data_IF_199442880633
#
_entry.id   IF_199442880633
#
_cell.length_a   1.000
_cell.length_b   1.000
_cell.length_c   1.000
_cell.angle_alpha   90.00
_cell.angle_beta   90.00
_cell.angle_gamma   90.00
#
_symmetry.space_group_name_H-M   'P 1'
#
loop_
_entity.id
_entity.type
_entity.pdbx_description
1 polymer ?
#
# COMPACT_ATOMS: atom_id res chain seq x y z
N UNK A 1 24.63 14.62 -16.30
CA UNK A 1 23.57 14.49 -15.61
C UNK A 1 22.32 13.75 -16.78
N UNK A 2 21.77 12.25 -17.03
CA UNK A 2 20.61 12.11 -17.69
C UNK A 2 19.85 12.68 -16.77
N UNK A 3 18.73 13.18 -18.08
CA UNK A 3 17.72 13.79 -17.32
C UNK A 3 16.38 13.51 -16.71
N UNK A 4 15.96 13.98 -15.24
CA UNK A 4 15.29 12.65 -15.11
C UNK A 4 13.63 13.53 -15.14
N UNK A 5 13.35 13.90 -16.89
CA UNK A 5 12.29 13.87 -17.56
C UNK A 5 11.35 13.18 -18.25
N UNK A 6 11.97 11.73 -17.47
CA UNK A 6 10.77 10.37 -17.87
C UNK A 6 10.21 10.16 -16.27
N UNK A 7 9.76 11.27 -15.86
CA UNK A 7 9.29 10.69 -14.67
C UNK A 7 7.76 9.75 -14.91
N UNK A 8 7.32 9.96 -15.91
CA UNK A 8 6.26 8.57 -15.53
C UNK A 8 6.69 7.16 -15.37
N UNK A 9 8.07 6.76 -15.30
CA UNK A 9 8.26 5.36 -15.03
C UNK A 9 7.98 5.17 -13.25
N UNK A 10 8.40 6.04 -12.13
CA UNK A 10 8.32 6.02 -11.21
C UNK A 10 7.17 6.71 -10.47
N UNK A 11 6.19 5.88 -10.02
CA UNK A 11 4.95 5.75 -9.64
C UNK A 11 5.14 6.37 -7.79
N UNK A 12 6.40 6.01 -7.03
CA UNK A 12 6.27 6.34 -5.51
C UNK A 12 7.60 6.60 -5.19
N UNK A 13 8.26 7.32 -5.05
CA UNK A 13 9.40 7.55 -4.41
C UNK A 13 9.00 7.86 -2.36
N UNK A 14 9.72 7.42 -1.56
CA UNK A 14 10.01 7.56 -0.37
C UNK A 14 11.10 7.69 0.27
N UNK A 15 11.36 8.75 0.63
CA UNK A 15 12.60 8.60 1.56
C UNK A 15 12.72 8.56 2.76
N UNK A 16 13.16 7.02 2.73
CA UNK A 16 14.04 6.18 3.74
C UNK A 16 15.35 6.26 4.71
N UNK A 17 15.34 7.35 5.69
CA UNK A 17 16.56 7.29 6.20
C UNK A 17 17.07 5.54 7.12
N UNK A 18 17.27 5.28 5.58
CA UNK A 18 18.24 3.85 6.34
C UNK A 18 19.24 3.81 7.15
N UNK A 19 18.99 3.89 7.61
CA UNK A 19 20.49 5.29 8.65
C UNK A 19 21.16 3.49 9.40
N UNK A 20 20.86 2.72 8.51
CA UNK A 20 21.78 1.37 9.20
C UNK A 20 22.77 0.63 8.21
N UNK A 21 22.41 1.25 6.84
CA UNK A 21 23.70 0.80 5.86
C UNK A 21 24.95 1.16 6.48
N UNK A 22 26.18 0.51 6.57
CA UNK A 22 27.12 0.65 7.26
C UNK A 22 28.03 2.17 6.98
N UNK A 23 27.98 2.56 5.43
CA UNK A 23 27.66 3.81 5.75
C UNK A 23 26.66 4.99 5.70
N UNK A 24 27.14 6.14 6.25
CA UNK A 24 26.06 6.87 6.80
C UNK A 24 25.34 7.30 5.20
N UNK A 25 25.16 6.89 4.67
CA UNK A 25 24.44 7.49 3.70
C UNK A 25 23.21 7.49 3.22
N UNK A 26 22.54 8.33 3.16
CA UNK A 26 20.84 7.82 2.78
C UNK A 26 20.80 7.30 1.47
N UNK A 27 19.53 6.45 1.50
CA UNK A 27 18.68 5.84 0.49
C UNK A 27 17.72 5.46 0.77
N UNK A 28 16.87 5.63 -0.69
CA UNK A 28 15.83 5.26 -1.25
C UNK A 28 15.62 4.33 -1.60
N UNK A 29 14.30 3.85 -1.29
CA UNK A 29 13.69 2.65 -1.80
C UNK A 29 13.03 3.09 -2.43
N UNK A 30 12.61 2.81 -3.68
CA UNK A 30 12.02 3.48 -5.16
C UNK A 30 11.53 2.24 -5.85
N UNK A 31 10.14 2.53 -5.92
CA UNK A 31 9.59 1.63 -7.00
C UNK A 31 8.61 1.99 -8.23
N UNK A 32 9.23 1.01 -9.47
CA UNK A 32 9.05 0.83 -10.51
C UNK A 32 7.35 0.46 -11.13
N UNK A 33 6.35 0.98 -11.09
CA UNK A 33 5.45 0.74 -11.70
C UNK A 33 5.59 -0.72 -12.42
N UNK A 34 6.42 -1.03 -13.47
CA UNK A 34 6.66 -2.29 -13.96
C UNK A 34 6.96 -3.04 -13.67
N UNK A 35 6.96 -3.00 -11.94
CA UNK A 35 7.51 -4.28 -11.14
C UNK A 35 9.08 -3.81 -10.53
N UNK A 36 9.91 -3.30 -10.61
CA UNK A 36 11.36 -2.99 -10.22
C UNK A 36 11.13 -2.59 -9.05
N UNK A 37 11.76 -2.93 -7.90
CA UNK A 37 12.51 -2.12 -6.67
C UNK A 37 13.88 -1.72 -6.76
N UNK A 38 13.85 -0.39 -6.21
CA UNK A 38 15.37 -0.53 -6.53
C UNK A 38 15.97 0.23 -5.11
N UNK A 39 17.16 0.11 -4.76
CA UNK A 39 17.83 1.30 -4.07
C UNK A 39 18.69 2.18 -4.58
N UNK A 40 18.18 3.15 -4.48
CA UNK A 40 18.86 4.28 -5.09
C UNK A 40 19.61 5.21 -3.78
N UNK A 41 20.84 5.63 -4.21
CA UNK A 41 21.76 6.49 -2.98
C UNK A 41 21.56 7.92 -3.65
N UNK A 42 21.61 8.61 -2.84
CA UNK A 42 21.53 10.45 -3.00
C UNK A 42 22.60 11.06 -4.32
N UNK A 43 23.57 10.00 -4.73
CA UNK A 43 24.37 10.43 -5.36
C UNK A 43 23.64 9.74 -6.95
N UNK A 44 22.69 9.01 -7.19
CA UNK A 44 21.90 8.51 -8.15
C UNK A 44 22.85 7.09 -8.32
N UNK A 45 23.15 6.45 -7.91
CA UNK A 45 23.32 4.82 -7.97
C UNK A 45 22.21 4.37 -7.33
N UNK A 46 22.17 3.41 -8.84
CA UNK A 46 20.95 2.16 -8.26
C UNK A 46 21.09 0.76 -8.01
N UNK A 47 20.82 0.46 -7.53
CA UNK A 47 20.53 -1.60 -7.59
C UNK A 47 19.48 -2.13 -7.29
N UNK A 48 18.99 -2.46 -8.01
CA UNK A 48 17.75 -3.21 -8.34
C UNK A 48 17.49 -4.46 -7.12
N UNK A 49 16.30 -4.69 -6.68
CA UNK A 49 16.08 -5.61 -5.68
C UNK A 49 15.82 -6.72 -5.95
N UNK A 50 16.15 -7.65 -6.02
CA UNK A 50 15.80 -9.03 -6.47
C UNK A 50 14.36 -9.93 -5.66
N UNK A 51 13.44 -10.56 -6.17
CA UNK A 51 12.75 -11.41 -5.78
C UNK A 51 11.56 -10.50 -5.61
N UNK A 52 11.09 -9.40 -6.61
CA UNK A 52 10.11 -8.85 -6.49
C UNK A 52 8.97 -9.73 -6.75
N UNK A 53 7.92 -10.15 -6.49
CA UNK A 53 6.81 -11.01 -7.26
C UNK A 53 5.96 -10.27 -8.66
N UNK A 54 5.71 -11.02 -9.79
CA UNK A 54 5.39 -10.73 -11.06
C UNK A 54 4.23 -9.12 -11.00
N UNK A 55 3.82 -8.43 -11.20
CA UNK A 55 3.50 -7.29 -10.97
C UNK A 55 2.03 -7.58 -12.44
N UNK A 56 0.73 -7.25 -12.62
CA UNK A 56 -0.14 -6.81 -13.27
C UNK A 56 0.33 -5.45 -13.90
N UNK A 57 1.04 -4.88 -14.76
CA UNK A 57 1.13 -3.88 -15.05
C UNK A 57 0.04 -3.60 -16.25
N UNK A 58 -1.01 -3.07 -16.19
CA UNK A 58 -2.48 -2.45 -16.64
C UNK A 58 -2.60 -1.52 -15.91
N UNK A 59 -2.90 0.07 -16.84
CA UNK A 59 -3.88 0.89 -16.33
C UNK A 59 -2.98 1.47 -15.30
N UNK A 60 -4.06 1.36 -14.42
CA UNK A 60 -3.58 2.61 -12.96
C UNK A 60 -2.74 1.08 -12.28
N UNK A 61 -2.84 0.11 -12.33
CA UNK A 61 -2.44 -1.62 -11.51
C UNK A 61 -0.30 -1.19 -12.10
N UNK A 62 0.03 -1.92 -10.99
CA UNK A 62 1.50 -2.30 -11.36
C UNK A 62 1.64 -2.34 -9.79
N UNK A 63 3.43 -2.36 -9.83
CA UNK A 63 4.10 -2.19 -8.38
C UNK A 63 3.44 -0.85 -7.71
N UNK A 64 3.28 -0.92 -6.47
CA UNK A 64 2.96 0.61 -5.64
C UNK A 64 3.56 1.19 -4.90
N UNK A 65 2.83 1.50 -3.77
CA UNK A 65 3.31 1.92 -2.64
C UNK A 65 4.54 0.71 -1.51
N UNK A 66 5.73 1.42 -1.05
CA UNK A 66 6.28 0.57 -0.47
C UNK A 66 6.80 1.61 0.86
N UNK A 67 7.05 0.68 2.02
CA UNK A 67 6.99 1.33 3.60
C UNK A 67 8.14 0.48 4.28
N UNK A 68 8.71 1.03 4.83
CA UNK A 68 9.65 0.28 6.34
C UNK A 68 9.06 -0.42 7.07
N UNK A 69 8.82 -1.35 8.29
CA UNK A 69 8.24 -1.24 9.78
C UNK A 69 8.68 -0.30 10.43
N UNK A 70 7.95 0.00 10.95
CA UNK A 70 8.34 1.02 12.59
C UNK A 70 9.93 0.21 13.34
N UNK A 71 9.68 -0.85 13.32
CA UNK A 71 11.52 -1.52 13.63
C UNK A 71 12.35 -2.48 12.58
N UNK A 72 12.37 -1.29 11.32
CA UNK A 72 12.96 -1.97 10.08
C UNK A 72 14.40 -2.53 10.62
N UNK A 73 14.83 -1.94 11.01
CA UNK A 73 16.35 -1.86 11.82
C UNK A 73 16.45 -3.57 12.67
N UNK A 74 15.60 -3.44 13.55
CA UNK A 74 15.77 -5.13 13.94
C UNK A 74 15.46 -6.40 13.16
N UNK A 75 14.12 -5.95 12.16
CA UNK A 75 13.82 -6.93 11.81
C UNK A 75 13.81 -6.66 10.03
N UNK A 76 14.13 -5.92 9.27
CA UNK A 76 14.39 -5.82 7.94
C UNK A 76 13.26 -5.85 7.68
N UNK A 77 11.79 -5.89 8.08
CA UNK A 77 10.33 -6.25 7.41
C UNK A 77 10.52 -4.48 6.18
N UNK A 78 9.96 -4.96 5.43
CA UNK A 78 9.27 -3.96 4.29
C UNK A 78 8.33 -4.47 4.23
N UNK A 79 7.03 -3.37 3.33
CA UNK A 79 5.98 -3.65 3.18
C UNK A 79 5.72 -2.84 1.85
N UNK A 80 4.90 -3.76 1.24
CA UNK A 80 4.52 -3.40 -0.49
C UNK A 80 3.45 -3.63 -0.69
N UNK A 81 2.84 -2.74 -1.94
CA UNK A 81 1.51 -3.36 -2.65
C UNK A 81 1.82 -3.51 -3.73
N UNK A 82 0.89 -4.25 -4.45
CA UNK A 82 0.90 -4.62 -5.82
C UNK A 82 -0.31 -4.95 -6.36
N UNK A 83 -0.32 -5.38 -7.93
CA UNK A 83 -1.66 -5.43 -8.52
C UNK A 83 -1.02 -7.31 -8.77
N UNK A 84 -1.97 -8.21 -8.45
CA UNK A 84 -1.72 -9.52 -8.78
C UNK A 84 -3.08 -9.78 -9.63
N UNK A 85 -2.32 -10.32 -10.77
CA UNK A 85 -3.85 -11.39 -11.01
C UNK A 85 -4.38 -12.99 -10.63
N UNK A 86 -5.70 -12.90 -10.82
CA UNK A 86 -5.51 -14.14 -10.48
C UNK A 86 -5.27 -15.47 -10.79
N UNK A 87 -5.01 -16.55 -9.75
CA UNK A 87 -4.27 -17.74 -10.24
C UNK A 87 -5.52 -18.65 -11.26
N UNK A 88 -6.47 -18.87 -11.07
CA UNK A 88 -7.58 -19.45 -12.09
C UNK A 88 -7.99 -18.43 -13.21
N UNK A 89 -8.15 -17.25 -13.33
CA UNK A 89 -8.91 -16.67 -14.15
C UNK A 89 -7.81 -15.49 -14.32
N UNK A 90 -6.46 -14.79 -15.08
CA UNK A 90 -5.36 -13.87 -15.38
C UNK A 90 -6.10 -12.60 -15.93
N UNK A 91 -7.20 -12.48 -16.21
CA UNK A 91 -8.14 -11.36 -16.74
C UNK A 91 -8.62 -10.81 -15.10
N UNK A 92 -8.59 -11.35 -14.12
CA UNK A 92 -9.09 -10.66 -12.95
C UNK A 92 -8.10 -10.43 -12.19
N UNK A 93 -7.93 -9.33 -11.74
CA UNK A 93 -6.70 -8.54 -10.74
C UNK A 93 -7.26 -8.06 -10.09
N UNK A 94 -6.49 -8.16 -8.88
CA UNK A 94 -6.46 -7.26 -7.14
C UNK A 94 -5.42 -6.44 -7.19
N UNK A 95 -5.31 -5.50 -6.33
CA UNK A 95 -4.58 -4.83 -4.85
C UNK A 95 -4.38 -6.33 -4.05
N UNK A 96 -3.47 -6.29 -4.13
CA UNK A 96 -2.34 -6.94 -2.51
C UNK A 96 -1.50 -6.07 -1.96
N UNK A 97 -1.44 -6.71 -0.66
CA UNK A 97 -0.28 -5.89 0.27
C UNK A 97 0.79 -7.36 0.63
N UNK A 98 2.22 -6.89 0.55
CA UNK A 98 2.48 -8.06 0.55
C UNK A 98 3.90 -7.59 1.97
N UNK A 99 4.76 -8.48 2.77
CA UNK A 99 5.79 -7.98 3.31
C UNK A 99 7.34 -8.99 3.29
N UNK A 100 8.03 -8.57 3.28
CA UNK A 100 9.11 -9.23 3.14
C UNK A 100 10.22 -8.65 3.78
N UNK A 101 11.50 -9.61 3.75
CA UNK A 101 12.40 -9.45 4.61
C UNK A 101 13.40 -8.82 3.46
N UNK A 102 14.38 -7.82 3.74
CA UNK A 102 15.26 -7.29 2.74
C UNK A 102 16.70 -7.23 3.54
N UNK A 103 17.10 -8.56 2.64
CA UNK A 103 18.31 -8.68 2.67
C UNK A 103 19.78 -8.08 1.83
N UNK A 104 20.49 -8.57 2.51
CA UNK A 104 21.90 -8.06 1.62
C UNK A 104 21.79 -6.41 0.97
N UNK A 105 22.93 -5.77 1.43
CA UNK A 105 22.83 -4.42 0.71
C UNK A 105 24.14 -4.51 -0.48
N UNK A 106 24.92 -4.92 -0.49
CA UNK A 106 25.52 -5.39 -1.89
C UNK A 106 24.34 -5.80 -3.46
N UNK A 107 24.02 -7.29 -2.77
CA UNK A 107 23.32 -7.35 -3.86
C UNK A 107 21.65 -7.95 -3.12
N UNK A 108 21.06 -6.63 -3.37
CA UNK A 108 19.77 -6.57 -2.46
C UNK A 108 18.61 -8.09 -3.06
N UNK A 109 17.72 -8.28 -1.80
CA UNK A 109 17.10 -9.24 -2.20
C UNK A 109 15.71 -9.28 -0.98
N UNK A 110 14.52 -9.75 -1.53
CA UNK A 110 13.19 -10.27 -0.52
C UNK A 110 13.64 -11.27 -0.45
N UNK A 111 12.79 -11.65 0.77
CA UNK A 111 12.88 -12.80 1.15
C UNK A 111 11.88 -13.29 2.02
N UNK A 112 11.04 -14.44 2.24
CA UNK A 112 10.23 -14.75 2.78
C UNK A 112 8.69 -13.90 2.54
N UNK A 113 8.71 -13.75 1.19
CA UNK A 113 7.38 -12.62 1.05
C UNK A 113 5.98 -13.39 0.89
N UNK A 114 5.42 -12.69 1.42
CA UNK A 114 4.11 -13.41 2.11
C UNK A 114 3.11 -12.24 1.69
N UNK A 115 2.04 -12.31 1.24
CA UNK A 115 0.65 -11.48 0.48
C UNK A 115 -0.21 -11.70 2.58
N UNK A 116 -0.16 -10.60 2.55
CA UNK A 116 -1.20 -9.88 3.99
C UNK A 116 -2.28 -9.87 4.19
N UNK A 117 -3.00 -8.77 2.67
CA UNK A 117 -3.97 -8.50 2.82
C UNK A 117 -4.05 -8.82 0.90
N UNK A 118 -5.38 -8.73 0.63
CA UNK A 118 -5.93 -8.95 -0.68
C UNK A 118 -7.01 -8.24 -1.53
N UNK A 119 -7.32 -7.52 -2.26
CA UNK A 119 -8.34 -6.89 -2.85
C UNK A 119 -9.39 -7.89 -2.99
N UNK A 120 -10.61 -8.32 -2.53
CA UNK A 120 -11.76 -9.45 -3.19
C UNK A 120 -13.42 -9.18 -3.36
N UNK A 121 -13.54 -9.27 -4.34
CA UNK A 121 -12.90 -9.95 -5.30
C UNK A 121 -12.19 -9.88 -6.13
N UNK A 122 -11.32 -10.43 -6.65
CA UNK A 122 -10.42 -9.75 -7.94
C UNK A 122 -11.25 -9.41 -9.44
N UNK A 123 -10.91 -8.13 -9.90
CA UNK A 123 -12.22 -7.36 -10.97
C UNK A 123 -11.03 -7.53 -12.31
N UNK A 124 -11.63 -7.43 -13.08
CA UNK A 124 -11.76 -7.57 -14.60
C UNK A 124 -10.88 -5.78 -14.99
N UNK A 125 -11.84 -4.82 -13.89
CA UNK A 125 -11.09 -3.19 -14.70
C UNK A 125 -9.98 -3.48 -13.97
N UNK A 126 -8.95 -1.85 -14.81
CA UNK A 126 -7.41 -1.79 -14.39
C UNK A 126 -7.72 -0.40 -13.62
N UNK A 127 -8.62 -0.03 -13.42
CA UNK A 127 -8.47 1.47 -12.43
C UNK A 127 -9.22 1.26 -11.10
N UNK A 128 -8.82 2.78 -10.34
CA UNK A 128 -9.11 2.60 -8.80
C UNK A 128 -8.92 1.44 -8.05
N UNK A 129 -7.46 1.13 -8.11
CA UNK A 129 -6.99 0.28 -7.31
C UNK A 129 -6.52 0.77 -5.91
N UNK A 130 -6.28 2.19 -5.79
CA UNK A 130 -5.69 3.20 -4.47
C UNK A 130 -4.67 2.09 -4.15
N UNK A 131 -4.08 1.12 -3.07
CA UNK A 131 -3.20 0.56 -2.17
C UNK A 131 -2.48 1.37 -2.10
N UNK A 132 -2.44 2.58 -1.03
CA UNK A 132 -1.33 2.76 -0.50
C UNK A 132 -1.51 2.53 1.07
N UNK A 133 0.00 2.28 1.31
CA UNK A 133 -0.24 1.51 2.96
C UNK A 133 0.63 2.85 3.88
N UNK A 134 0.31 2.65 5.10
CA UNK A 134 1.01 3.49 6.36
C UNK A 134 0.57 3.12 7.57
N UNK A 135 1.88 2.78 8.02
CA UNK A 135 1.94 2.09 9.45
C UNK A 135 1.45 3.91 10.78
N UNK A 136 0.45 3.05 11.40
CA UNK A 136 -0.17 3.96 12.43
C UNK A 136 1.38 4.40 13.22
N UNK A 137 1.51 6.21 14.01
CA UNK A 137 2.31 6.41 14.09
C UNK A 137 2.41 5.50 15.90
N UNK A 138 3.94 5.30 16.37
CA UNK A 138 4.35 5.30 16.93
C UNK A 138 3.92 5.65 18.05
N UNK A 139 3.79 5.27 19.84
CA UNK A 139 2.93 5.97 20.69
C UNK A 139 1.17 6.29 20.77
N UNK A 140 0.95 6.09 19.17
CA UNK A 140 -0.83 6.21 19.00
C UNK A 140 -1.54 5.48 19.08
N UNK A 141 -2.58 5.39 19.48
CA UNK A 141 -3.77 3.52 19.71
C UNK A 141 -3.50 3.52 18.59
N UNK A 142 -3.06 3.57 17.09
CA UNK A 142 -3.23 2.77 15.80
C UNK A 142 -1.09 1.87 15.98
N UNK A 143 -0.54 2.13 16.74
CA UNK A 143 1.06 2.09 16.77
C UNK A 143 0.95 0.47 16.62
N UNK A 144 1.76 -0.49 15.64
CA UNK A 144 1.44 -1.78 14.94
C UNK A 144 0.53 -2.00 14.30
N UNK A 145 -0.90 -1.23 13.89
CA UNK A 145 -1.17 -1.19 13.14
C UNK A 145 -0.71 -0.67 11.30
N UNK A 146 -1.17 -1.62 10.55
CA UNK A 146 -1.06 -1.36 8.59
C UNK A 146 -2.54 -0.79 8.70
N UNK A 147 -2.70 0.53 7.52
CA UNK A 147 -3.30 0.80 6.77
C UNK A 147 -3.32 0.81 5.49
N UNK A 148 -4.58 0.46 5.08
CA UNK A 148 -4.09 0.53 3.69
C UNK A 148 -5.16 0.38 2.56
N UNK A 149 -5.61 1.56 1.57
CA UNK A 149 -6.18 2.08 0.85
C UNK A 149 -7.07 0.92 -0.27
N UNK A 150 -8.03 0.97 -0.63
CA UNK A 150 -8.83 -0.18 -1.62
C UNK A 150 -10.02 0.79 -2.53
N UNK A 151 -9.46 0.91 -3.34
CA UNK A 151 -10.70 2.07 -4.26
C UNK A 151 -11.84 1.16 -4.74
N UNK A 152 -12.98 1.80 -5.19
CA UNK A 152 -14.05 1.19 -5.86
C UNK A 152 -14.11 0.01 -6.86
N UNK A 153 -12.82 0.30 -7.83
CA UNK A 153 -12.44 -0.64 -9.23
C UNK A 153 -13.55 0.01 -10.21
N UNK A 154 -14.01 1.22 -9.99
CA UNK A 154 -15.22 1.78 -11.32
C UNK A 154 -16.40 1.14 -10.52
N UNK A 155 -16.84 0.78 -9.73
CA UNK A 155 -18.33 0.36 -9.49
C UNK A 155 -18.34 0.89 -8.29
N UNK A 156 -19.23 1.67 -8.19
CA UNK A 156 -19.73 2.76 -7.41
C UNK A 156 -20.49 2.05 -5.76
N UNK A 157 -21.29 1.10 -6.39
CA UNK A 157 -22.21 0.23 -5.57
C UNK A 157 -21.39 -0.57 -4.42
N UNK A 158 -20.18 -0.97 -4.79
CA UNK A 158 -18.99 -2.10 -3.96
C UNK A 158 -18.87 -1.47 -2.80
N UNK A 159 -18.61 0.26 -3.08
CA UNK A 159 -18.15 0.80 -1.89
C UNK A 159 -18.97 0.79 -0.43
N UNK A 160 -20.25 0.59 -0.53
CA UNK A 160 -21.39 0.25 0.60
C UNK A 160 -21.49 -1.24 0.80
N UNK A 161 -20.95 -1.91 0.12
CA UNK A 161 -21.02 -3.35 0.81
C UNK A 161 -20.23 -4.37 1.63
N UNK A 162 -20.56 -4.93 2.69
CA UNK A 162 -19.83 -5.61 3.51
C UNK A 162 -18.86 -6.93 3.31
N UNK A 163 -19.53 -7.62 1.53
CA UNK A 163 -18.93 -8.59 1.53
C UNK A 163 -17.85 -8.61 0.20
N UNK A 164 -17.42 -7.13 0.22
CA UNK A 164 -16.17 -7.22 -0.90
C UNK A 164 -15.41 -6.01 0.00
N UNK A 165 -13.92 -5.71 -0.49
CA UNK A 165 -13.22 -4.96 0.08
C UNK A 165 -12.81 -3.42 -0.37
N UNK A 166 -13.77 -3.69 -1.91
CA UNK A 166 -14.00 -2.26 -3.02
C UNK A 166 -14.45 -1.18 -2.02
N UNK A 167 -13.67 0.08 -2.26
CA UNK A 167 -14.34 1.47 -1.55
C UNK A 167 -14.22 1.35 0.08
N UNK A 168 -12.85 1.30 0.65
CA UNK A 168 -12.35 0.50 2.26
C UNK A 168 -11.28 1.50 1.90
N UNK A 169 -10.80 1.33 2.96
CA UNK A 169 -9.71 2.03 4.08
C UNK A 169 -10.14 0.91 5.28
N UNK A 170 -8.96 -0.12 4.95
CA UNK A 170 -8.69 -1.05 5.54
C UNK A 170 -7.68 -0.85 6.49
N UNK A 171 -8.01 -1.44 8.22
CA UNK A 171 -7.14 -1.80 9.24
C UNK A 171 -6.34 -3.27 9.59
N UNK A 172 -5.31 -3.53 9.63
CA UNK A 172 -4.70 -4.69 9.69
C UNK A 172 -3.57 -4.91 10.70
N UNK A 173 -3.04 -6.10 11.99
CA UNK A 173 -1.89 -6.06 12.24
C UNK A 173 -1.01 -6.04 11.07
N UNK A 174 0.29 -5.80 11.45
CA UNK A 174 1.79 -6.18 10.72
C UNK A 174 1.74 -7.49 9.67
N UNK A 175 1.14 -8.90 10.64
CA UNK A 175 1.31 -10.13 10.34
C UNK A 175 -0.14 -10.13 9.51
N UNK A 176 -0.63 -9.52 9.21
CA UNK A 176 -2.26 -9.44 8.32
C UNK A 176 -3.52 -9.84 9.00
N UNK A 177 -3.20 -9.97 10.35
CA UNK A 177 -4.48 -10.49 11.02
C UNK A 177 -5.39 -8.95 10.88
N UNK A 178 -6.56 -9.72 11.55
CA UNK A 178 -7.56 -8.61 11.83
C UNK A 178 -7.38 -8.02 13.68
N UNK A 179 -7.06 -7.05 13.52
CA UNK A 179 -7.51 -6.00 15.01
C UNK A 179 -8.80 -6.49 15.38
N UNK A 180 -8.75 -6.95 16.64
CA UNK A 180 -10.16 -6.94 17.56
C UNK A 180 -11.44 -5.40 17.83
N UNK A 181 -10.56 -4.59 17.43
CA UNK A 181 -10.76 -3.10 17.81
C UNK A 181 -11.29 -2.15 16.38
N UNK A 182 -11.37 -3.33 15.77
CA UNK A 182 -11.87 -2.93 14.71
C UNK A 182 -13.36 -2.24 14.48
N UNK A 183 -14.12 -1.91 14.07
CA UNK A 183 -15.22 -1.26 13.66
C UNK A 183 -16.48 -1.94 13.89
N UNK A 184 -16.20 -2.81 12.11
CA UNK A 184 -17.16 -3.89 11.52
C UNK A 184 -16.76 -5.26 12.21
N UNK A 185 -17.35 -5.50 13.13
CA UNK A 185 -16.68 -7.20 13.29
C UNK A 185 -17.60 -7.61 13.29
N UNK A 186 -18.90 -7.28 13.51
CA UNK A 186 -19.94 -8.57 13.50
C UNK A 186 -20.91 -8.17 11.83
N UNK A 187 -19.94 -7.63 10.58
CA UNK A 187 -20.48 -7.65 9.71
C UNK A 187 -19.99 -8.18 8.26
N UNK A 188 -19.39 -9.57 8.97
CA UNK A 188 -18.16 -10.69 8.38
C UNK A 188 -16.88 -10.91 8.23
N UNK A 189 -16.31 -12.17 7.89
CA UNK A 189 -15.49 -12.46 8.29
C UNK A 189 -14.33 -10.78 7.45
N UNK A 190 -14.80 -10.64 6.12
CA UNK A 190 -13.93 -9.60 5.31
C UNK A 190 -14.20 -8.39 6.33
N UNK A 191 -15.39 -8.11 6.50
CA UNK A 191 -15.02 -7.05 7.40
C UNK A 191 -14.96 -6.54 8.16
N UNK A 192 -14.40 -7.42 8.87
CA UNK A 192 -13.41 -7.49 10.03
C UNK A 192 -11.48 -6.88 10.09
N UNK A 193 -11.27 -6.56 8.89
CA UNK A 193 -10.62 -5.90 8.22
C UNK A 193 -10.83 -4.00 7.95
N UNK A 194 -12.25 -4.00 8.27
CA UNK A 194 -12.60 -2.49 7.10
C UNK A 194 -12.25 -1.25 8.81
N UNK A 195 -11.74 -0.42 8.52
CA UNK A 195 -12.00 0.93 8.96
C UNK A 195 -13.05 1.68 8.95
N UNK A 196 -13.09 2.02 7.40
CA UNK A 196 -13.73 2.82 7.08
C UNK A 196 -15.10 2.00 5.56
N UNK A 197 -15.81 2.79 5.08
CA UNK A 197 -16.64 2.84 3.93
C UNK A 197 -16.75 4.05 3.07
N UNK A 198 -17.33 3.13 1.87
CA UNK A 198 -17.78 4.16 1.08
C UNK A 198 -17.03 5.19 0.30
N UNK A 199 -15.50 4.74 -0.01
CA UNK A 199 -14.44 5.67 -0.61
C UNK A 199 -14.23 4.68 -2.10
N UNK A 200 -13.84 6.19 -2.73
CA UNK A 200 -13.69 5.99 -4.69
C UNK A 200 -12.25 5.37 -4.99
N UNK A 201 -11.59 6.56 -4.66
CA UNK A 201 -10.62 6.13 -5.31
C UNK A 201 -9.02 6.90 -4.44
N UNK A 202 -9.13 6.32 -3.23
CA UNK A 202 -8.11 6.90 -2.04
C UNK A 202 -6.83 6.96 -2.22
N UNK A 203 -6.19 7.27 -3.19
CA UNK A 203 -4.94 7.92 -3.42
C UNK A 203 -3.28 8.62 -2.35
N UNK A 204 -4.05 9.12 -1.40
CA UNK A 204 -2.72 9.23 -0.55
C UNK A 204 -3.51 9.30 0.80
N UNK A 205 -2.63 9.07 2.11
CA UNK A 205 -2.94 8.75 3.10
C UNK A 205 -1.86 9.50 4.02
N UNK A 206 -2.33 10.14 5.34
CA UNK A 206 -1.26 10.28 6.78
C UNK A 206 -1.66 10.75 7.54
N UNK A 207 -1.13 10.69 8.76
CA UNK A 207 -1.07 10.68 9.95
C UNK A 207 -0.68 12.42 9.91
N UNK A 208 -1.47 13.43 10.70
CA UNK A 208 -0.87 14.92 11.01
C UNK A 208 -0.15 14.37 12.18
N UNK A 209 0.49 15.58 13.02
CA UNK A 209 1.09 15.51 14.27
C UNK A 209 0.24 15.39 15.38
N UNK A 210 -0.77 15.66 15.31
CA UNK A 210 -1.47 14.80 16.57
C UNK A 210 -2.52 13.70 16.30
N UNK A 211 -2.14 13.09 15.29
CA UNK A 211 -1.90 11.48 15.00
C UNK A 211 -3.94 11.58 14.51
N UNK A 212 -4.19 12.49 14.03
CA UNK A 212 -5.07 12.37 13.17
C UNK A 212 -4.84 11.81 12.13
N UNK A 213 -5.68 10.69 11.22
CA UNK A 213 -5.65 10.25 9.98
C UNK A 213 -6.62 11.00 9.06
N UNK A 214 -5.77 11.16 7.76
CA UNK A 214 -6.12 11.98 6.24
C UNK A 214 -5.84 10.89 5.68
N UNK A 215 -7.00 11.34 4.53
CA UNK A 215 -7.19 10.84 3.91
C UNK A 215 -7.49 11.86 2.18
N UNK A 216 -7.13 11.79 1.04
CA UNK A 216 -7.05 12.37 0.01
C UNK A 216 -7.73 11.64 -1.60
N UNK A 217 -8.96 11.74 -1.87
CA UNK A 217 -9.29 10.69 -2.92
C UNK A 217 -9.70 11.63 -4.54
N UNK A 218 -9.68 10.69 -5.26
CA UNK A 218 -9.80 11.27 -6.69
C UNK A 218 -11.53 10.69 -6.89
N UNK A 219 -12.18 12.29 -6.99
CA UNK A 219 -13.75 12.39 -6.73
C UNK A 219 -14.66 12.14 -8.52
N UNK A 220 -15.56 11.47 -8.49
CA UNK A 220 -16.28 11.76 -10.02
C UNK A 220 -16.45 13.16 -10.92
N UNK A 221 -15.78 13.95 -11.90
CA UNK A 221 -15.56 14.76 -12.63
C UNK A 221 -14.92 16.10 -11.78
N UNK A 222 -15.71 16.53 -10.62
CA UNK A 222 -14.87 17.99 -9.80
C UNK A 222 -15.56 17.69 -8.05
N UNK A 223 -15.62 16.10 -7.93
CA UNK A 223 -15.85 15.70 -6.38
C UNK A 223 -14.58 14.80 -5.88
N UNK A 224 -13.26 15.78 -5.98
CA UNK A 224 -12.00 15.56 -5.49
C UNK A 224 -12.24 15.59 -4.02
N UNK A 225 -12.00 14.74 -2.86
CA UNK A 225 -12.30 15.04 -1.52
C UNK A 225 -10.87 14.80 -0.58
N UNK A 226 -10.85 15.80 0.67
CA UNK A 226 -9.72 15.42 1.46
C UNK A 226 -10.79 14.98 2.98
N UNK A 227 -10.60 14.16 3.45
CA UNK A 227 -11.37 13.54 4.36
C UNK A 227 -10.66 13.25 5.58
N UNK A 228 -11.21 13.59 7.33
CA UNK A 228 -10.71 13.38 8.16
C UNK A 228 -10.96 12.25 8.66
N UNK A 229 -10.04 11.30 8.56
CA UNK A 229 -10.71 9.60 8.87
C UNK A 229 -11.16 9.03 10.09
N UNK A 230 -12.19 8.91 10.56
CA UNK A 230 -12.84 8.28 11.76
C UNK A 230 -12.90 7.02 11.55
N UNK A 231 -12.86 5.74 12.29
CA UNK A 231 -13.18 4.42 12.40
C UNK A 231 -14.50 4.36 12.72
N UNK A 232 -15.40 3.25 11.89
CA UNK A 232 -16.57 3.21 11.72
C UNK A 232 -17.75 3.94 10.79
N UNK A 233 -16.92 5.36 9.79
CA UNK A 233 -17.79 6.14 9.11
C UNK A 233 -17.95 5.68 7.61
N UNK A 234 -18.23 6.14 7.23
CA UNK A 234 -18.99 6.13 5.92
C UNK A 234 -18.52 7.44 5.04
N UNK A 235 -18.03 7.30 3.95
CA UNK A 235 -17.57 8.77 3.40
C UNK A 235 -18.02 8.51 1.79
N UNK A 236 -18.76 8.57 1.63
CA UNK A 236 -19.42 8.12 0.20
C UNK A 236 -21.57 8.11 0.11
#
# INVERSE_FOLDING_TARGET
>A
MENLENQTEYSNWREYKLSQYPTNNEKLLVTSKKGKLWIVGLDGTKTEVIGVPPVAYAGQGGLGDIILHPNFTQNRFIYFSYIEKDKINPTLKGAVVARAILEDYENPRLRNTEIIWEQVPKLASSGHYSHRILFGPQGSKHEGKLFTTSGDRQIDALAQKFDTSMGKLIRINADGTFPKDNPFQDKGELAKSFWTLGHRNALGIAFDKNGNLWSHEMGPRHGDELNLIKGGMNYG
#
